data_IF_263789593805
#
_entry.id   IF_263789593805
#
_cell.length_a   1.000
_cell.length_b   1.000
_cell.length_c   1.000
_cell.angle_alpha   90.00
_cell.angle_beta   90.00
_cell.angle_gamma   90.00
#
_symmetry.space_group_name_H-M   'P 1'
#
loop_
_entity.id
_entity.type
_entity.pdbx_description
1 polymer ?
#
# COMPACT_ATOMS: atom_id res chain seq x y z
N UNK A 1 54.57 -12.94 22.86
CA UNK A 1 55.09 -12.09 22.03
C UNK A 1 54.89 -10.75 23.11
N UNK A 2 55.41 -10.00 22.87
CA UNK A 2 55.81 -8.73 23.08
C UNK A 2 54.15 -7.24 23.22
N UNK A 3 54.37 -6.96 23.71
CA UNK A 3 53.07 -6.29 23.59
C UNK A 3 53.08 -5.23 22.06
N UNK A 4 55.19 -4.73 22.15
CA UNK A 4 55.04 -4.21 20.45
C UNK A 4 54.75 -4.96 19.25
N UNK A 5 55.23 -6.17 18.96
CA UNK A 5 54.86 -7.02 18.23
C UNK A 5 53.62 -7.10 17.73
N UNK A 6 52.72 -7.02 18.97
CA UNK A 6 51.22 -7.15 18.67
C UNK A 6 50.37 -5.91 18.21
N UNK A 7 50.60 -4.50 18.69
CA UNK A 7 50.87 -3.50 17.97
C UNK A 7 51.03 -3.70 16.28
N UNK A 8 52.15 -3.74 16.25
CA UNK A 8 52.48 -3.95 15.07
C UNK A 8 51.89 -4.30 13.76
N UNK A 9 51.79 -5.76 14.51
CA UNK A 9 50.58 -6.56 13.45
C UNK A 9 49.19 -5.95 13.14
N UNK A 10 48.53 -5.23 14.52
CA UNK A 10 47.04 -4.70 14.18
C UNK A 10 47.80 -3.64 13.35
N UNK A 11 48.46 -2.42 13.50
CA UNK A 11 48.85 -1.21 12.41
C UNK A 11 48.63 -1.68 11.50
N UNK A 12 49.15 -3.02 10.79
CA UNK A 12 48.99 -4.07 9.59
C UNK A 12 47.65 -4.29 9.20
N UNK A 13 47.12 -4.76 9.99
CA UNK A 13 45.62 -5.48 9.95
C UNK A 13 44.45 -3.68 9.59
N UNK A 14 44.91 -3.18 10.14
CA UNK A 14 44.05 -1.21 9.72
C UNK A 14 44.40 -0.96 8.75
N UNK A 15 45.71 -0.66 7.86
CA UNK A 15 46.18 -0.84 6.79
C UNK A 15 45.29 -1.49 5.85
N UNK A 16 45.63 -2.82 6.24
CA UNK A 16 44.75 -3.73 5.03
C UNK A 16 42.73 -4.15 5.33
N UNK A 17 42.67 -2.95 6.31
CA UNK A 17 40.92 -2.51 6.15
C UNK A 17 41.23 -1.59 5.26
N UNK A 18 41.67 -0.46 5.33
CA UNK A 18 41.36 0.58 4.17
C UNK A 18 41.49 -0.10 2.91
N UNK A 19 42.72 -0.92 2.02
CA UNK A 19 42.84 -1.46 1.12
C UNK A 19 41.48 -2.54 0.50
N UNK A 20 40.99 -2.76 1.89
CA UNK A 20 39.26 -3.70 1.52
C UNK A 20 38.43 -2.78 1.21
N UNK A 21 38.51 -1.65 2.12
CA UNK A 21 37.67 -0.67 1.80
C UNK A 21 37.65 0.05 0.16
N UNK A 22 38.64 0.38 0.23
CA UNK A 22 39.28 0.80 -1.27
C UNK A 22 38.44 -0.39 -2.65
N UNK A 23 38.79 -1.59 -2.65
CA UNK A 23 38.59 -2.60 -3.27
C UNK A 23 36.82 -2.79 -3.38
N UNK A 24 36.51 -2.67 -2.41
CA UNK A 24 34.74 -2.81 -2.44
C UNK A 24 33.99 -1.29 -2.89
N UNK A 25 34.25 -0.15 -2.10
CA UNK A 25 33.97 1.12 -2.70
C UNK A 25 34.28 1.14 -4.41
N UNK A 26 35.61 0.36 -5.26
CA UNK A 26 35.52 0.36 -6.16
C UNK A 26 34.78 -0.59 -7.42
N UNK A 27 34.24 -1.86 -6.64
CA UNK A 27 33.78 -2.85 -6.56
C UNK A 27 32.07 -2.16 -6.78
N UNK A 28 31.85 -1.30 -5.79
CA UNK A 28 30.47 -0.73 -5.85
C UNK A 28 30.26 0.17 -6.86
N UNK A 29 31.22 0.72 -7.24
CA UNK A 29 30.88 1.83 -8.53
C UNK A 29 30.77 1.33 -9.75
N UNK A 30 32.01 0.31 -10.34
CA UNK A 30 31.23 -0.75 -11.03
C UNK A 30 30.60 -1.64 -10.96
N UNK A 31 29.24 -2.08 -10.30
CA UNK A 31 28.61 -2.33 -9.45
C UNK A 31 27.45 -1.24 -10.40
N UNK A 32 27.10 -0.15 -9.83
CA UNK A 32 26.75 0.92 -10.12
C UNK A 32 26.66 1.62 -12.28
N UNK A 33 28.08 1.31 -12.42
CA UNK A 33 28.29 1.22 -13.85
C UNK A 33 27.39 0.45 -14.58
N UNK A 34 27.52 -1.31 -14.36
CA UNK A 34 27.08 -2.22 -14.68
C UNK A 34 25.35 -2.22 -14.60
N UNK A 35 25.00 -1.67 -13.78
CA UNK A 35 23.34 -1.38 -13.83
C UNK A 35 22.80 -0.30 -14.75
N UNK A 36 23.54 0.71 -15.17
CA UNK A 36 23.07 1.13 -16.37
C UNK A 36 22.98 1.01 -17.59
N UNK A 37 23.90 -0.09 -18.10
CA UNK A 37 23.60 -1.20 -19.27
C UNK A 37 22.78 -2.41 -18.77
N UNK A 38 22.10 -2.64 -17.58
CA UNK A 38 21.06 -3.65 -17.61
C UNK A 38 19.55 -2.90 -18.35
N UNK A 39 19.30 -3.39 -19.35
CA UNK A 39 18.06 -3.00 -19.80
C UNK A 39 17.10 -2.71 -18.25
N UNK A 40 15.71 -1.30 -18.07
CA UNK A 40 15.09 -1.20 -17.54
C UNK A 40 13.93 -2.16 -17.68
N UNK A 41 14.02 -3.47 -17.35
CA UNK A 41 12.47 -4.50 -17.34
C UNK A 41 12.99 -5.01 -16.44
N UNK A 42 12.58 -4.70 -15.52
CA UNK A 42 11.93 -5.34 -13.89
C UNK A 42 13.04 -6.09 -12.87
N UNK A 43 12.41 -6.43 -11.73
CA UNK A 43 13.13 -6.92 -10.84
C UNK A 43 13.86 -7.85 -10.92
N UNK A 44 13.39 -9.20 -11.80
CA UNK A 44 13.37 -10.18 -12.05
C UNK A 44 15.55 -10.35 -12.79
N UNK A 45 15.56 -9.00 -13.37
CA UNK A 45 17.36 -8.81 -14.63
C UNK A 45 18.38 -8.43 -13.49
N UNK A 46 17.52 -7.74 -12.10
CA UNK A 46 18.81 -7.36 -11.50
C UNK A 46 19.69 -8.46 -10.61
N UNK A 47 18.96 -9.11 -9.97
CA UNK A 47 19.52 -10.59 -9.64
C UNK A 47 20.36 -11.40 -10.70
N UNK A 48 20.99 -11.98 -10.73
CA UNK A 48 22.02 -12.72 -11.85
C UNK A 48 22.24 -14.13 -10.79
N UNK A 49 21.24 -15.14 -10.35
CA UNK A 49 21.64 -16.40 -9.66
C UNK A 49 22.69 -17.24 -10.44
N UNK A 50 22.85 -17.37 -11.68
CA UNK A 50 23.91 -17.96 -12.07
C UNK A 50 25.03 -17.32 -12.77
N UNK A 51 25.03 -15.92 -12.69
CA UNK A 51 26.29 -15.02 -12.33
C UNK A 51 27.18 -14.82 -11.14
N UNK A 52 26.11 -14.88 -9.70
CA UNK A 52 26.92 -14.79 -8.66
C UNK A 52 27.06 -16.47 -8.71
N UNK A 53 26.92 -17.67 -9.03
CA UNK A 53 27.39 -18.90 -8.73
C UNK A 53 28.58 -18.82 -9.81
N UNK A 54 28.38 -18.63 -10.62
CA UNK A 54 29.56 -18.07 -11.46
C UNK A 54 31.01 -17.21 -10.67
N UNK A 55 30.47 -16.66 -9.80
CA UNK A 55 31.93 -15.53 -9.76
C UNK A 55 31.92 -16.47 -8.10
N UNK A 56 31.15 -17.04 -7.28
CA UNK A 56 31.38 -17.84 -5.99
C UNK A 56 32.21 -18.87 -6.82
N UNK A 57 32.01 -19.92 -7.54
CA UNK A 57 32.78 -20.75 -8.06
C UNK A 57 34.68 -20.30 -8.05
N UNK A 58 34.46 -19.11 -8.54
CA UNK A 58 35.40 -18.78 -9.82
C UNK A 58 36.61 -18.37 -7.98
N UNK A 59 35.96 -17.93 -7.10
CA UNK A 59 36.45 -17.12 -5.74
C UNK A 59 36.79 -18.53 -4.99
N UNK A 60 36.08 -19.82 -5.15
CA UNK A 60 36.53 -21.04 -4.34
C UNK A 60 37.62 -21.63 -5.05
N UNK A 61 37.97 -21.46 -6.35
CA UNK A 61 38.75 -22.14 -7.14
C UNK A 61 40.14 -21.60 -6.80
N UNK A 62 39.98 -20.41 -6.60
CA UNK A 62 41.26 -19.32 -6.51
C UNK A 62 41.69 -19.07 -4.98
N UNK A 63 40.65 -20.32 -3.89
CA UNK A 63 41.10 -19.81 -2.92
C UNK A 63 42.10 -20.55 -2.38
N UNK A 64 43.27 -20.08 -1.90
CA UNK A 64 44.78 -20.72 -1.20
C UNK A 64 44.78 -20.18 0.35
N UNK A 65 43.84 -19.54 0.56
CA UNK A 65 44.07 -18.43 2.19
C UNK A 65 43.53 -19.74 2.77
N UNK A 66 44.13 -18.99 4.21
CA UNK A 66 43.51 -19.78 5.77
C UNK A 66 41.94 -19.39 5.94
N UNK A 67 41.20 -19.11 4.94
CA UNK A 67 39.98 -19.13 5.55
C UNK A 67 39.37 -20.63 4.85
N UNK A 68 38.18 -21.08 5.14
CA UNK A 68 37.74 -22.45 4.04
C UNK A 68 36.35 -21.91 3.33
N UNK A 69 36.72 -22.17 2.06
CA UNK A 69 36.03 -21.99 0.82
C UNK A 69 34.28 -21.22 1.57
N UNK A 70 33.87 -21.98 2.34
CA UNK A 70 32.20 -22.12 3.08
C UNK A 70 32.08 -20.57 3.43
N UNK A 71 33.36 -19.96 4.28
CA UNK A 71 33.50 -18.75 4.96
C UNK A 71 33.72 -17.89 4.13
N UNK A 72 34.23 -17.67 3.05
CA UNK A 72 34.79 -16.73 1.70
C UNK A 72 33.56 -17.01 1.08
N UNK A 73 32.42 -17.82 0.54
CA UNK A 73 31.29 -17.54 -0.43
C UNK A 73 31.20 -17.41 0.86
N UNK A 74 30.42 -17.19 2.00
CA UNK A 74 29.27 -16.04 2.44
C UNK A 74 29.95 -14.70 2.68
N UNK A 75 30.88 -14.13 3.07
CA UNK A 75 31.57 -12.95 3.05
C UNK A 75 31.16 -12.62 1.19
N UNK A 76 31.43 -12.88 0.53
CA UNK A 76 31.11 -12.52 -0.59
C UNK A 76 29.35 -12.19 -1.06
N UNK A 77 28.60 -13.18 -0.51
CA UNK A 77 27.18 -13.17 -1.28
C UNK A 77 26.84 -11.91 0.01
N UNK A 78 27.68 -11.21 1.05
CA UNK A 78 27.26 -10.11 1.84
C UNK A 78 27.82 -8.95 0.68
N UNK A 79 29.04 -8.88 0.30
CA UNK A 79 29.70 -8.50 -0.38
C UNK A 79 28.40 -8.08 -1.98
N UNK A 80 27.97 -9.05 -2.29
CA UNK A 80 27.09 -9.23 -3.59
C UNK A 80 25.68 -8.77 -3.10
N UNK A 81 24.96 -8.89 -1.89
CA UNK A 81 24.00 -8.51 -1.50
C UNK A 81 23.80 -6.86 -1.60
N UNK A 82 25.11 -6.45 -0.71
CA UNK A 82 25.20 -5.02 -0.53
C UNK A 82 25.34 -4.34 -1.84
N UNK A 83 26.18 -5.02 -2.88
CA UNK A 83 26.06 -3.99 -4.12
C UNK A 83 24.53 -4.54 -5.11
N UNK A 84 23.43 -5.35 -4.81
CA UNK A 84 22.17 -5.63 -5.10
C UNK A 84 21.62 -4.58 -4.45
N UNK A 85 21.46 -3.72 -3.39
CA UNK A 85 20.63 -2.90 -2.25
C UNK A 85 21.29 -1.29 -2.72
N UNK A 86 22.54 -1.61 -3.29
CA UNK A 86 23.19 0.01 -3.83
C UNK A 86 22.15 0.18 -5.68
N UNK A 87 21.57 -1.10 -6.12
CA UNK A 87 21.00 -0.91 -7.43
C UNK A 87 19.48 -0.49 -7.12
N UNK A 88 19.04 -1.01 -5.56
CA UNK A 88 17.67 -1.09 -5.40
C UNK A 88 17.21 0.75 -4.96
N UNK A 89 18.11 1.19 -4.12
CA UNK A 89 18.12 2.61 -3.50
C UNK A 89 18.30 3.45 -4.60
N UNK A 90 19.14 3.53 -5.97
CA UNK A 90 18.87 4.37 -6.67
C UNK A 90 17.42 4.19 -7.83
N UNK A 91 16.86 3.27 -7.80
CA UNK A 91 15.88 3.01 -8.58
C UNK A 91 14.55 3.78 -7.64
N UNK A 92 14.24 3.29 -6.13
CA UNK A 92 13.64 4.16 -5.36
C UNK A 92 13.84 6.02 -5.37
N UNK A 93 14.92 6.70 -6.12
CA UNK A 93 15.51 7.69 -6.08
C UNK A 93 14.56 8.76 -7.34
N UNK A 94 13.99 7.40 -8.13
CA UNK A 94 13.45 8.19 -9.65
C UNK A 94 11.74 7.51 -9.99
N UNK A 95 11.63 6.60 -8.70
CA UNK A 95 10.06 6.76 -8.43
C UNK A 95 8.88 8.07 -8.48
N UNK A 96 8.01 8.02 -9.31
CA UNK A 96 7.25 9.66 -9.02
C UNK A 96 6.68 9.85 -7.75
N UNK A 97 5.87 8.69 -6.82
CA UNK A 97 5.20 8.52 -5.63
C UNK A 97 6.31 8.67 -4.56
N UNK A 98 7.36 8.33 -5.18
CA UNK A 98 8.77 8.38 -3.69
C UNK A 98 8.53 10.11 -2.90
N UNK A 99 8.94 10.13 -1.75
CA UNK A 99 9.31 11.53 -0.96
C UNK A 99 10.69 11.78 -1.37
N UNK A 100 11.74 10.88 -2.12
CA UNK A 100 12.75 11.29 -2.96
C UNK A 100 12.87 12.34 -3.95
N UNK A 101 11.56 11.97 -4.90
CA UNK A 101 11.16 13.01 -6.14
C UNK A 101 10.27 14.22 -5.69
N UNK A 102 9.17 14.18 -5.10
CA UNK A 102 8.80 15.20 -4.27
C UNK A 102 8.54 15.12 -2.68
N UNK A 103 8.89 16.13 -1.76
CA UNK A 103 9.40 15.94 -0.81
C UNK A 103 8.26 16.38 0.04
N UNK A 104 6.86 17.54 -0.63
CA UNK A 104 5.78 17.82 -0.04
C UNK A 104 4.68 17.00 0.00
N UNK A 105 4.25 17.05 0.57
CA UNK A 105 2.51 15.92 0.46
C UNK A 105 2.04 16.28 -0.36
N UNK A 106 1.52 15.18 -0.76
CA UNK A 106 0.20 15.00 -1.91
C UNK A 106 -1.14 15.21 -0.99
N UNK A 107 -1.93 16.55 -1.41
CA UNK A 107 -3.20 16.59 -0.62
C UNK A 107 -4.37 16.36 -1.98
N UNK A 108 -5.27 15.70 -2.44
CA UNK A 108 -6.11 15.48 -2.53
C UNK A 108 -7.39 15.95 -2.25
N UNK A 109 -8.09 17.07 -2.92
CA UNK A 109 -9.40 17.57 -2.90
C UNK A 109 -10.27 17.24 -3.22
N UNK A 110 -11.03 16.67 -2.54
CA UNK A 110 -12.44 15.77 -3.12
C UNK A 110 -13.85 16.76 -2.69
N UNK A 111 -14.53 17.63 -3.28
CA UNK A 111 -15.60 18.35 -2.64
C UNK A 111 -14.90 19.24 -1.59
N UNK A 112 -14.52 19.78 -1.45
CA UNK A 112 -13.66 20.97 -0.42
C UNK A 112 -12.87 19.66 0.98
N UNK A 113 -13.15 17.90 0.46
CA UNK A 113 -12.27 18.00 2.04
C UNK A 113 -11.22 17.31 0.77
N UNK A 114 -9.98 17.83 2.18
CA UNK A 114 -8.56 17.65 1.55
C UNK A 114 -7.82 16.51 2.07
N UNK A 115 -7.80 15.11 1.63
CA UNK A 115 -7.31 14.12 2.35
C UNK A 115 -5.50 14.01 1.91
N UNK A 116 -4.83 14.26 3.23
CA UNK A 116 -3.65 14.67 3.47
C UNK A 116 -3.17 15.87 4.16
N UNK A 117 -4.14 17.16 4.29
CA UNK A 117 -3.69 17.82 4.81
C UNK A 117 -3.27 18.24 6.43
N UNK A 118 -3.13 16.88 7.24
CA UNK A 118 -2.85 16.40 8.56
C UNK A 118 -4.14 17.15 9.47
N UNK A 119 -5.07 16.70 8.76
CA UNK A 119 -6.79 16.31 9.58
C UNK A 119 -6.88 14.96 9.40
N UNK A 120 -7.64 13.82 10.17
CA UNK A 120 -7.98 12.84 9.98
C UNK A 120 -9.44 12.90 9.12
N UNK A 121 -9.37 12.51 7.81
CA UNK A 121 -10.64 12.33 7.48
C UNK A 121 -11.42 11.03 7.42
N UNK A 122 -12.79 10.61 7.36
CA UNK A 122 -13.76 9.32 7.40
C UNK A 122 -14.51 9.05 6.13
N UNK A 123 -14.45 8.12 5.76
CA UNK A 123 -14.84 7.31 4.28
C UNK A 123 -15.75 6.21 4.96
N UNK A 124 -17.05 6.62 5.30
CA UNK A 124 -17.82 5.79 5.64
C UNK A 124 -19.17 5.09 4.81
N UNK A 125 -20.01 4.09 4.93
CA UNK A 125 -20.90 3.81 3.70
C UNK A 125 -20.61 2.14 3.72
N UNK A 126 -22.00 1.68 3.26
CA UNK A 126 -22.05 0.37 3.12
C UNK A 126 -21.35 -0.59 2.65
N UNK A 127 -21.14 -1.79 2.65
CA UNK A 127 -20.18 -2.96 2.19
C UNK A 127 -20.74 -2.54 0.63
N UNK A 128 -21.87 -3.41 0.60
CA UNK A 128 -22.25 -3.96 -1.15
C UNK A 128 -23.58 -2.22 -1.00
N UNK A 129 -23.67 -1.98 -2.26
CA UNK A 129 -25.00 -0.91 -2.75
C UNK A 129 -26.10 -2.30 -2.81
N UNK A 130 -27.43 -2.32 -1.96
CA UNK A 130 -28.28 -3.08 -1.95
C UNK A 130 -30.06 -2.58 -2.48
N UNK A 131 -29.47 -1.11 -2.31
CA UNK A 131 -30.98 -0.58 -3.01
C UNK A 131 -30.83 0.96 -2.39
N UNK A 132 -31.75 1.97 -3.57
CA UNK A 132 -31.80 3.12 -3.50
C UNK A 132 -32.23 3.88 -1.87
N UNK A 133 -33.12 3.23 -1.26
CA UNK A 133 -33.50 3.32 -0.12
C UNK A 133 -32.84 2.88 1.06
N UNK A 134 -32.01 2.07 1.00
CA UNK A 134 -30.75 1.07 1.94
C UNK A 134 -29.63 2.52 1.80
N UNK A 135 -28.82 2.87 0.67
CA UNK A 135 -27.88 3.70 0.95
C UNK A 135 -28.52 4.95 1.28
N UNK A 136 -29.63 5.47 0.83
CA UNK A 136 -30.16 6.90 1.45
C UNK A 136 -30.31 7.15 2.66
N UNK A 137 -30.57 5.87 3.60
CA UNK A 137 -30.18 5.99 4.76
C UNK A 137 -29.04 6.08 5.88
N UNK A 138 -28.28 5.69 4.86
CA UNK A 138 -26.57 5.37 5.17
C UNK A 138 -26.10 7.04 5.16
N UNK A 139 -26.90 7.66 4.02
CA UNK A 139 -26.40 9.14 3.31
C UNK A 139 -26.88 9.91 4.59
N UNK A 140 -28.14 10.02 5.01
CA UNK A 140 -28.72 10.87 6.01
C UNK A 140 -28.13 10.75 7.88
N UNK A 141 -27.66 9.27 7.52
CA UNK A 141 -26.68 8.98 8.61
C UNK A 141 -25.08 9.97 9.06
N UNK A 142 -24.85 9.52 8.03
CA UNK A 142 -23.62 10.24 7.24
C UNK A 142 -23.25 12.01 7.57
N UNK A 143 -24.36 12.06 6.82
CA UNK A 143 -24.77 13.74 6.93
C UNK A 143 -24.94 14.32 8.28
N UNK A 144 -25.79 13.22 8.94
CA UNK A 144 -25.49 13.86 10.43
C UNK A 144 -24.65 13.94 11.47
N UNK A 145 -23.55 13.36 10.90
CA UNK A 145 -22.35 13.50 11.63
C UNK A 145 -21.44 14.50 10.99
N UNK A 146 -22.18 15.72 10.22
CA UNK A 146 -21.16 16.29 9.10
C UNK A 146 -20.28 15.89 8.61
N UNK A 147 -20.02 14.11 8.00
CA UNK A 147 -19.18 13.62 6.85
C UNK A 147 -19.43 14.07 5.32
N UNK A 148 -18.62 14.44 5.02
CA UNK A 148 -18.68 14.68 3.47
C UNK A 148 -18.68 13.82 2.27
N UNK A 149 -17.89 12.41 2.31
CA UNK A 149 -17.35 11.25 2.22
C UNK A 149 -18.45 10.19 2.20
N UNK A 150 -19.13 9.38 1.03
CA UNK A 150 -19.65 8.17 1.58
C UNK A 150 -19.06 6.84 0.55
N UNK A 151 -19.10 6.14 0.85
CA UNK A 151 -18.48 4.39 0.42
C UNK A 151 -19.52 3.78 -0.52
N UNK A 152 -19.87 2.74 -1.27
CA UNK A 152 -20.72 1.72 -1.66
C UNK A 152 -20.29 1.14 -2.74
N UNK A 153 -20.35 -0.66 -2.26
CA UNK A 153 -19.90 -1.49 -3.73
C UNK A 153 -20.57 -1.85 -4.42
N UNK A 154 -20.45 -1.12 -5.89
CA UNK A 154 -21.34 -1.44 -6.77
C UNK A 154 -21.08 -2.55 -7.54
N UNK A 155 -19.66 -3.14 -7.44
CA UNK A 155 -19.26 -4.01 -7.87
C UNK A 155 -18.56 -4.73 -6.49
N UNK A 156 -18.94 -6.01 -6.66
CA UNK A 156 -18.46 -7.16 -4.99
C UNK A 156 -17.18 -8.21 -5.70
N UNK A 157 -16.10 -8.14 -5.59
CA UNK A 157 -14.71 -9.43 -5.42
C UNK A 157 -15.09 -10.06 -4.76
N UNK A 158 -15.90 -11.19 -5.32
CA UNK A 158 -16.35 -12.65 -3.74
C UNK A 158 -15.15 -13.79 -4.40
N UNK A 159 -15.06 -14.38 -2.94
CA UNK A 159 -14.58 -15.74 -3.18
C UNK A 159 -15.38 -16.35 -3.73
N UNK A 160 -16.77 -16.87 -3.53
CA UNK A 160 -17.71 -17.60 -4.12
C UNK A 160 -18.64 -16.90 -5.67
N UNK A 161 -18.66 -17.69 -6.66
CA UNK A 161 -19.31 -16.99 -7.70
C UNK A 161 -20.89 -16.98 -7.46
N UNK A 162 -21.54 -17.78 -6.77
CA UNK A 162 -22.72 -17.75 -5.97
C UNK A 162 -22.89 -16.81 -4.86
N UNK A 163 -22.74 -15.93 -4.36
CA UNK A 163 -22.33 -14.83 -3.77
C UNK A 163 -22.94 -13.68 -4.56
N UNK A 164 -23.94 -12.33 -3.89
CA UNK A 164 -24.09 -11.64 -4.52
C UNK A 164 -22.83 -10.28 -5.20
N UNK A 165 -23.23 -10.40 -6.34
CA UNK A 165 -21.82 -10.08 -7.00
C UNK A 165 -21.62 -8.20 -7.04
N UNK A 166 -22.70 -7.45 -6.77
CA UNK A 166 -23.34 -6.24 -6.75
C UNK A 166 -23.74 -5.87 -7.92
N UNK A 167 -24.77 -4.65 -7.74
CA UNK A 167 -25.44 -4.35 -8.62
C UNK A 167 -25.04 -3.90 -10.28
N UNK A 168 -23.35 -3.40 -10.40
CA UNK A 168 -22.80 -3.14 -11.23
C UNK A 168 -23.23 -1.56 -11.41
N UNK A 169 -23.47 -0.83 -12.83
CA UNK A 169 -23.75 0.34 -13.20
C UNK A 169 -25.11 0.91 -12.66
N UNK A 170 -26.33 -0.22 -12.20
CA UNK A 170 -27.38 0.54 -11.67
C UNK A 170 -27.14 0.97 -10.26
N UNK A 171 -25.69 0.27 -9.46
CA UNK A 171 -25.19 0.58 -8.21
C UNK A 171 -24.66 2.04 -7.97
N UNK A 172 -23.99 1.95 -9.66
CA UNK A 172 -22.95 3.35 -9.69
C UNK A 172 -24.17 4.59 -9.75
N UNK A 173 -25.38 4.45 -10.59
CA UNK A 173 -26.62 5.33 -10.62
C UNK A 173 -26.88 5.16 -9.39
N UNK A 174 -27.01 4.66 -8.33
CA UNK A 174 -27.92 4.88 -6.94
C UNK A 174 -26.85 5.45 -6.50
N UNK A 175 -25.88 5.91 -6.49
CA UNK A 175 -24.34 6.09 -6.05
C UNK A 175 -24.58 7.11 -6.34
N UNK A 176 -24.72 8.00 -7.49
CA UNK A 176 -24.72 9.36 -8.30
C UNK A 176 -25.51 10.06 -7.69
N UNK A 177 -27.01 9.23 -7.76
CA UNK A 177 -27.91 10.20 -7.55
C UNK A 177 -28.16 10.71 -5.52
N UNK A 178 -27.54 9.84 -5.40
CA UNK A 178 -27.47 9.63 -3.49
C UNK A 178 -26.40 11.42 -3.26
N UNK A 179 -25.12 11.18 -3.91
CA UNK A 179 -24.30 12.28 -4.49
C UNK A 179 -24.56 13.42 -4.60
N UNK A 180 -25.45 13.57 -5.36
CA UNK A 180 -25.74 14.71 -5.84
C UNK A 180 -27.20 15.32 -4.99
N UNK A 181 -27.83 14.56 -4.36
CA UNK A 181 -29.21 14.71 -3.21
C UNK A 181 -28.50 15.21 -2.01
N UNK A 182 -27.75 14.29 -1.52
CA UNK A 182 -26.96 15.08 -0.36
C UNK A 182 -25.48 15.70 -0.37
N UNK A 183 -25.28 16.09 -1.57
CA UNK A 183 -23.88 16.85 -1.33
C UNK A 183 -22.18 16.25 -0.70
N UNK A 184 -22.62 14.76 -1.43
CA UNK A 184 -21.45 13.86 -0.63
C UNK A 184 -20.90 13.56 -2.01
N UNK A 185 -19.54 13.45 -1.80
CA UNK A 185 -18.02 12.70 -2.62
C UNK A 185 -18.78 10.86 -2.11
N UNK A 186 -19.02 10.52 -3.67
CA UNK A 186 -19.20 9.03 -3.70
C UNK A 186 -17.88 7.99 -4.28
N UNK A 187 -17.80 7.40 -3.45
CA UNK A 187 -16.58 6.24 -3.57
C UNK A 187 -17.07 4.69 -3.86
N UNK A 188 -16.62 4.02 -4.64
CA UNK A 188 -17.28 2.77 -5.24
C UNK A 188 -15.87 2.07 -5.91
N UNK A 189 -16.06 0.40 -5.81
CA UNK A 189 -14.40 -0.02 -5.99
C UNK A 189 -15.28 -0.52 -7.85
N UNK A 190 -14.11 -0.53 -8.64
CA UNK A 190 -13.83 -0.78 -10.28
C UNK A 190 -13.07 -2.06 -10.31
N UNK A 191 -13.23 -3.22 -11.05
CA UNK A 191 -12.88 -4.41 -11.40
C UNK A 191 -12.59 -4.75 -12.17
N UNK A 192 -12.81 -4.25 -13.53
CA UNK A 192 -12.63 -4.15 -14.59
C UNK A 192 -11.45 -3.30 -15.37
N UNK A 193 -10.88 -3.18 -15.86
CA UNK A 193 -10.38 -1.98 -16.66
C UNK A 193 -11.43 -1.20 -17.69
N UNK A 194 -12.56 -2.00 -18.18
CA UNK A 194 -13.18 -1.59 -19.23
C UNK A 194 -14.55 -0.91 -19.24
N UNK A 195 -14.08 -0.93 -17.74
CA UNK A 195 -15.56 -0.13 -16.83
C UNK A 195 -14.96 1.33 -16.50
N UNK A 196 -13.72 1.37 -16.33
CA UNK A 196 -12.85 2.81 -15.81
C UNK A 196 -13.46 3.55 -16.11
N UNK A 197 -13.82 4.07 -17.81
CA UNK A 197 -14.08 5.38 -17.79
C UNK A 197 -15.46 5.86 -17.92
N UNK A 198 -16.36 4.91 -17.75
CA UNK A 198 -17.82 4.59 -17.74
C UNK A 198 -18.22 5.32 -16.41
N UNK A 199 -17.28 4.64 -15.41
CA UNK A 199 -17.33 4.42 -13.88
C UNK A 199 -17.11 6.07 -13.58
N UNK A 200 -16.10 6.71 -13.94
CA UNK A 200 -15.73 8.18 -13.99
C UNK A 200 -16.72 8.74 -13.81
N UNK A 201 -17.88 8.68 -14.50
CA UNK A 201 -18.84 9.70 -14.91
C UNK A 201 -19.55 9.77 -13.59
N UNK A 202 -19.77 8.68 -12.76
CA UNK A 202 -21.01 8.15 -11.58
C UNK A 202 -19.68 8.94 -10.26
N UNK A 203 -18.85 8.42 -10.39
CA UNK A 203 -17.89 8.26 -9.07
C UNK A 203 -16.63 9.64 -9.03
N UNK A 204 -16.78 10.33 -7.76
CA UNK A 204 -16.03 11.22 -7.45
C UNK A 204 -14.71 10.77 -7.12
N UNK A 205 -14.43 9.47 -6.43
CA UNK A 205 -13.48 8.52 -6.19
C UNK A 205 -13.71 6.94 -6.49
N UNK A 206 -12.19 6.48 -7.21
CA UNK A 206 -12.26 5.10 -7.55
C UNK A 206 -11.78 3.99 -6.50
N UNK A 207 -12.00 3.43 -5.89
CA UNK A 207 -11.56 2.01 -5.28
C UNK A 207 -11.02 0.94 -6.28
N UNK A 208 -9.67 0.71 -6.22
CA UNK A 208 -9.03 -0.57 -6.43
C UNK A 208 -9.03 -1.39 -5.04
N UNK A 209 -9.40 -2.62 -4.83
CA UNK A 209 -9.82 -3.46 -4.32
C UNK A 209 -8.39 -4.36 -4.04
N UNK A 210 -8.26 -4.63 -2.83
CA UNK A 210 -6.75 -5.19 -2.25
C UNK A 210 -6.64 -6.71 -3.32
N UNK A 211 -7.82 -7.28 -4.21
CA UNK A 211 -7.66 -8.63 -4.84
C UNK A 211 -7.18 -8.17 -6.14
N UNK A 212 -6.95 -6.59 -6.67
CA UNK A 212 -6.57 -5.77 -7.47
C UNK A 212 -5.87 -5.36 -7.60
N UNK A 213 -4.79 -5.64 -6.85
CA UNK A 213 -3.62 -4.24 -6.50
C UNK A 213 -2.51 -4.74 -7.36
N UNK A 214 -2.73 -5.92 -8.21
CA UNK A 214 -1.80 -6.28 -9.07
C UNK A 214 -2.06 -6.67 -10.22
N UNK A 215 -3.48 -6.36 -10.60
CA UNK A 215 -4.36 -6.19 -11.80
C UNK A 215 -3.74 -5.26 -12.17
N UNK A 216 -2.15 -5.67 -13.21
CA UNK A 216 -1.57 -3.90 -13.41
C UNK A 216 -2.46 -3.54 -14.63
N UNK A 217 -3.26 -3.86 -15.55
CA UNK A 217 -4.27 -3.63 -16.31
C UNK A 217 -5.45 -2.42 -16.64
N UNK A 218 -5.56 -3.07 -15.14
CA UNK A 218 -6.85 -2.05 -14.24
C UNK A 218 -6.06 -0.97 -13.27
N UNK A 219 -4.96 -0.99 -13.28
CA UNK A 219 -3.97 0.43 -12.25
C UNK A 219 -3.47 1.15 -13.70
N UNK A 220 -3.34 0.61 -14.83
CA UNK A 220 -2.95 1.21 -15.93
C UNK A 220 -4.15 2.37 -16.53
N UNK A 221 -5.41 1.69 -16.74
CA UNK A 221 -6.84 2.01 -16.62
C UNK A 221 -6.68 3.47 -15.64
N UNK A 222 -7.34 3.21 -14.81
CA UNK A 222 -7.16 3.79 -13.16
C UNK A 222 -6.07 5.17 -13.88
N UNK A 223 -4.79 4.81 -13.87
CA UNK A 223 -3.88 6.08 -13.81
C UNK A 223 -4.15 7.01 -15.19
N UNK A 224 -4.89 6.19 -16.29
CA UNK A 224 -5.55 7.61 -17.71
C UNK A 224 -6.36 7.94 -17.59
N UNK A 225 -7.55 7.64 -15.93
CA UNK A 225 -8.66 8.54 -15.92
C UNK A 225 -8.12 9.64 -14.55
N UNK A 226 -9.00 11.08 -14.57
CA UNK A 226 -8.92 12.27 -14.13
C UNK A 226 -9.65 12.07 -12.95
N UNK A 227 -9.45 11.00 -12.30
CA UNK A 227 -9.87 10.75 -10.81
C UNK A 227 -9.62 10.32 -9.77
N UNK A 228 -9.52 10.56 -8.46
CA UNK A 228 -8.73 10.25 -7.26
C UNK A 228 -8.93 8.29 -7.12
N UNK A 229 -7.88 7.81 -7.04
CA UNK A 229 -7.52 6.59 -6.74
C UNK A 229 -7.06 5.89 -5.61
N UNK A 230 -8.71 5.13 -4.72
CA UNK A 230 -8.00 4.99 -3.61
C UNK A 230 -7.44 3.30 -3.92
N UNK A 231 -6.24 3.17 -3.60
CA UNK A 231 -5.50 1.65 -3.87
C UNK A 231 -5.19 1.06 -2.55
N UNK A 232 -6.12 -0.21 -2.45
CA UNK A 232 -6.20 -1.19 -1.23
C UNK A 232 -5.26 -2.08 -1.87
N UNK A 233 -3.95 -1.91 -0.37
CA UNK A 233 -3.23 -3.10 -0.18
C UNK A 233 -3.64 -4.60 -0.85
N UNK A 234 -2.72 -5.01 -1.18
CA UNK A 234 -3.01 -6.65 -1.14
C UNK A 234 -2.69 -7.44 -0.42
N UNK A 235 -3.49 -8.55 -0.09
CA UNK A 235 -3.94 -9.47 1.20
C UNK A 235 -2.47 -10.00 1.65
N UNK A 236 -1.36 -9.86 1.19
CA UNK A 236 0.05 -10.39 1.48
C UNK A 236 0.83 -9.60 0.64
N UNK A 237 0.55 -8.61 0.44
CA UNK A 237 1.74 -7.27 -0.62
C UNK A 237 2.43 -7.17 0.77
N UNK A 238 4.06 -6.43 0.13
CA UNK A 238 5.00 -6.34 1.06
C UNK A 238 4.89 -4.55 0.81
N UNK A 239 5.13 -3.89 1.72
CA UNK A 239 4.79 -2.32 1.31
C UNK A 239 5.83 -1.90 -0.43
N UNK A 240 6.96 -2.59 -0.57
CA UNK A 240 7.48 -2.57 -1.65
C UNK A 240 6.44 -2.90 -2.95
N UNK A 241 5.56 -3.73 -2.93
CA UNK A 241 5.13 -4.07 -3.93
C UNK A 241 3.70 -2.81 -3.66
N UNK A 242 3.15 -2.82 -2.97
CA UNK A 242 2.38 -1.61 -2.90
C UNK A 242 2.38 -0.10 -3.10
N UNK A 243 3.32 0.09 -3.11
CA UNK A 243 4.22 1.23 -3.85
C UNK A 243 4.53 1.23 -5.20
N UNK A 244 5.17 0.09 -5.65
CA UNK A 244 4.91 -0.22 -7.25
C UNK A 244 3.78 0.13 -7.82
N UNK A 245 2.72 -0.69 -7.30
CA UNK A 245 1.67 -0.91 -7.71
C UNK A 245 0.44 0.61 -8.04
N UNK A 246 1.10 1.80 -6.52
CA UNK A 246 1.01 3.16 -6.70
C UNK A 246 1.72 3.42 -8.03
N UNK A 247 2.53 3.08 -8.64
CA UNK A 247 3.64 3.64 -9.32
C UNK A 247 3.06 3.40 -10.57
N UNK A 248 2.54 2.62 -10.84
CA UNK A 248 1.91 2.47 -11.79
C UNK A 248 0.93 2.70 -12.58
N UNK A 249 -0.23 3.27 -11.23
CA UNK A 249 -1.30 4.56 -11.88
C UNK A 249 -0.41 5.90 -12.24
N UNK A 250 0.35 6.33 -11.33
CA UNK A 250 1.25 7.11 -11.47
C UNK A 250 1.93 7.29 -12.82
N UNK A 251 2.57 6.78 -13.24
CA UNK A 251 3.39 6.61 -14.44
C UNK A 251 2.28 6.81 -15.65
N UNK A 252 0.67 6.44 -15.76
CA UNK A 252 0.17 6.91 -16.94
C UNK A 252 -0.52 8.50 -16.91
N UNK A 253 -0.04 9.10 -15.54
CA UNK A 253 -0.41 10.60 -15.03
C UNK A 253 -0.98 10.81 -14.36
N UNK A 254 -1.92 10.26 -13.32
CA UNK A 254 -2.84 10.65 -12.41
C UNK A 254 -1.83 10.33 -10.96
N UNK A 255 -1.64 11.24 -10.53
CA UNK A 255 -0.70 11.16 -8.85
C UNK A 255 -1.83 11.57 -7.76
N UNK A 256 -3.38 11.44 -7.99
CA UNK A 256 -4.61 11.34 -7.43
C UNK A 256 -4.81 10.25 -6.15
N UNK A 257 -3.00 9.72 -5.32
CA UNK A 257 -3.84 8.31 -5.45
C UNK A 257 -3.61 8.47 -3.62
N UNK A 258 -5.04 7.46 -3.02
CA UNK A 258 -4.54 6.97 -2.07
C UNK A 258 -4.90 6.12 -1.43
N UNK A 259 -3.51 6.25 -0.92
CA UNK A 259 -3.09 4.51 -0.12
C UNK A 259 -3.81 3.63 1.26
N UNK A 260 -4.55 2.91 0.84
CA UNK A 260 -5.33 2.27 1.96
C UNK A 260 -4.90 0.65 2.72
N UNK A 261 -4.49 0.83 3.53
CA UNK A 261 -3.70 0.18 4.57
C UNK A 261 -5.21 -0.74 5.35
N UNK A 262 -5.20 -2.05 4.65
CA UNK A 262 -6.55 -2.97 5.08
C UNK A 262 -6.54 -4.34 5.73
N UNK A 263 -5.19 -4.51 6.45
CA UNK A 263 -4.97 -5.58 7.30
C UNK A 263 -4.32 -6.84 5.99
N UNK A 264 -3.61 -7.45 6.92
CA UNK A 264 -2.85 -8.65 5.93
C UNK A 264 -2.72 -10.24 6.45
N UNK A 265 -2.78 -11.24 5.44
CA UNK A 265 -3.00 -12.51 6.04
C UNK A 265 -1.83 -12.57 6.72
N UNK A 266 -2.14 -13.20 7.53
CA UNK A 266 -1.47 -13.83 8.70
C UNK A 266 -1.61 -15.27 8.78
N UNK A 267 -1.39 -16.35 10.11
CA UNK A 267 -1.17 -17.18 10.56
C UNK A 267 -2.56 -16.97 11.81
N UNK A 268 -2.61 -15.81 12.11
CA UNK A 268 -3.58 -15.25 13.29
C UNK A 268 -5.41 -15.54 12.70
N UNK A 269 -6.17 -15.95 13.46
CA UNK A 269 -7.71 -16.75 13.26
C UNK A 269 -8.56 -15.37 13.81
N UNK A 270 -7.94 -15.21 15.07
CA UNK A 270 -8.71 -14.46 15.87
C UNK A 270 -9.82 -13.35 15.44
N UNK A 271 -9.02 -12.53 14.43
CA UNK A 271 -9.26 -11.68 13.13
C UNK A 271 -8.91 -11.93 11.72
N UNK A 272 -10.02 -11.49 11.22
CA UNK A 272 -10.09 -11.44 9.56
C UNK A 272 -8.65 -11.85 8.62
N UNK A 273 -8.64 -10.60 8.86
CA UNK A 273 -6.45 -10.00 9.07
C UNK A 273 -5.81 -9.71 9.70
N UNK A 274 -4.40 -9.59 9.61
CA UNK A 274 -4.11 -8.83 11.10
C UNK A 274 -3.70 -7.20 10.11
N UNK A 275 -4.00 -6.45 11.21
CA UNK A 275 -3.96 -4.73 10.95
C UNK A 275 -2.19 -4.77 11.16
N UNK A 276 -1.50 -4.30 9.93
CA UNK A 276 -0.12 -3.72 9.80
C UNK A 276 -0.38 -2.04 10.20
N UNK A 277 -0.27 -1.80 11.30
CA UNK A 277 -0.30 -0.60 11.75
C UNK A 277 0.94 0.41 11.27
N UNK A 278 2.13 0.07 11.35
CA UNK A 278 3.41 0.02 10.96
C UNK A 278 3.32 0.56 9.53
N UNK A 279 2.60 -0.14 8.61
CA UNK A 279 2.43 0.37 7.22
C UNK A 279 2.28 2.02 6.96
N UNK A 280 1.20 2.45 7.95
CA UNK A 280 1.15 3.79 8.07
C UNK A 280 2.04 5.02 8.02
N UNK A 281 3.25 4.94 8.88
CA UNK A 281 4.66 5.66 8.90
C UNK A 281 5.18 5.36 8.13
N UNK A 282 5.65 3.84 7.59
CA UNK A 282 6.66 3.45 6.28
C UNK A 282 5.59 4.22 5.70
N UNK A 283 4.47 4.21 5.31
CA UNK A 283 4.26 4.70 3.63
C UNK A 283 4.26 6.13 3.67
N UNK A 284 3.84 6.89 4.74
CA UNK A 284 4.07 7.87 5.15
C UNK A 284 5.58 8.69 4.79
N UNK A 285 6.66 7.79 5.27
CA UNK A 285 7.67 8.38 5.20
C UNK A 285 8.44 7.99 3.70
N UNK A 286 8.40 6.94 3.45
CA UNK A 286 8.74 6.31 1.81
C UNK A 286 8.10 7.18 0.46
N UNK A 287 6.97 7.63 0.74
CA UNK A 287 5.96 8.16 -0.13
C UNK A 287 5.27 9.22 0.37
N UNK A 288 5.12 10.64 -0.89
CA UNK A 288 4.24 11.79 -0.53
C UNK A 288 3.16 11.58 -0.42
N UNK A 289 1.82 10.38 -0.55
CA UNK A 289 0.75 10.03 -0.85
C UNK A 289 0.12 9.72 0.84
N UNK A 290 -1.53 10.29 0.20
CA UNK A 290 -2.31 9.75 1.79
C UNK A 290 -2.34 8.42 2.07
N UNK A 291 -2.42 8.34 3.46
CA UNK A 291 -2.44 6.71 3.63
C UNK A 291 -3.36 6.74 4.58
N UNK A 292 -4.87 6.19 3.90
CA UNK A 292 -5.57 5.54 4.91
C UNK A 292 -5.87 4.15 5.75
N UNK A 293 -6.61 3.87 6.70
CA UNK A 293 -6.88 2.54 7.14
C UNK A 293 -8.23 2.00 7.22
N UNK A 294 -8.54 1.01 6.19
CA UNK A 294 -9.97 0.58 6.46
C UNK A 294 -9.77 -0.59 7.55
N UNK A 295 -10.60 0.09 8.82
CA UNK A 295 -10.75 -0.61 10.06
C UNK A 295 -11.73 -2.18 10.31
N UNK A 296 -12.57 -2.11 9.09
CA UNK A 296 -13.57 -3.05 8.97
C UNK A 296 -13.07 -4.37 8.30
N UNK A 297 -12.26 -4.02 6.79
CA UNK A 297 -11.83 -5.11 6.62
C UNK A 297 -10.86 -5.42 7.14
N UNK A 298 -9.38 -4.58 7.82
CA UNK A 298 -8.72 -5.93 8.39
C UNK A 298 -9.11 -6.62 9.80
N UNK A 299 -9.68 -5.78 10.41
CA UNK A 299 -9.98 -6.79 11.71
C UNK A 299 -11.23 -7.77 11.45
N UNK A 300 -12.21 -7.46 10.52
CA UNK A 300 -13.09 -8.40 10.43
C UNK A 300 -14.34 -8.28 11.69
N UNK A 301 -13.90 -7.38 12.46
CA UNK A 301 -14.53 -7.45 14.07
C UNK A 301 -15.40 -6.39 14.37
N UNK A 302 -16.49 -6.05 14.75
CA UNK A 302 -17.09 -4.80 15.19
C UNK A 302 -16.88 -3.87 16.44
N UNK A 303 -16.35 -5.47 17.46
CA UNK A 303 -15.98 -4.82 18.36
C UNK A 303 -14.57 -4.43 18.61
N UNK A 304 -13.65 -4.73 17.44
CA UNK A 304 -12.54 -3.67 17.12
C UNK A 304 -12.71 -2.42 15.82
N UNK A 305 -13.98 -2.18 15.72
CA UNK A 305 -13.61 -0.77 15.06
C UNK A 305 -13.58 0.66 15.59
N UNK A 306 -13.73 0.72 16.76
CA UNK A 306 -13.44 1.87 17.85
C UNK A 306 -11.65 1.44 18.02
N UNK A 307 -11.38 0.99 18.25
CA UNK A 307 -10.22 0.55 19.31
C UNK A 307 -9.18 0.72 18.00
N UNK A 308 -9.30 0.28 16.62
CA UNK A 308 -8.37 0.51 15.49
C UNK A 308 -8.45 1.42 14.79
N UNK A 309 -9.46 2.39 14.88
CA UNK A 309 -9.69 3.40 14.43
C UNK A 309 -8.62 4.64 15.55
N UNK A 310 -9.26 4.42 16.60
CA UNK A 310 -8.43 5.61 17.27
C UNK A 310 -6.69 5.05 17.28
N UNK A 311 -6.51 4.05 16.75
CA UNK A 311 -4.88 3.46 16.59
C UNK A 311 -4.12 4.45 15.41
N UNK A 312 -5.04 3.61 14.14
CA UNK A 312 -4.90 4.49 13.07
C UNK A 312 -4.60 6.14 13.37
N UNK A 313 -5.64 7.03 13.88
CA UNK A 313 -5.61 7.83 13.56
C UNK A 313 -4.17 8.97 15.08
N UNK A 314 -4.12 7.55 15.70
CA UNK A 314 -2.96 8.35 16.81
C UNK A 314 -1.31 7.86 15.95
N UNK A 315 -1.48 7.48 15.22
CA UNK A 315 -0.16 6.65 14.43
C UNK A 315 -0.29 7.74 12.83
N UNK A 316 -1.03 8.52 12.76
CA UNK A 316 -0.89 9.58 11.73
C UNK A 316 -1.67 8.72 10.47
N UNK A 317 -2.05 8.55 10.59
CA UNK A 317 -3.61 7.93 9.30
C UNK A 317 -4.21 9.26 8.74
N UNK A 318 -4.21 9.37 7.39
CA UNK A 318 -4.83 10.75 6.37
C UNK A 318 -6.98 10.64 7.05
N UNK A 319 -6.67 9.41 6.96
CA UNK A 319 -8.50 9.16 6.78
C UNK A 319 -8.37 7.32 7.15
N UNK A 320 -9.62 7.46 7.68
CA UNK A 320 -9.92 6.12 8.32
C UNK A 320 -11.78 5.67 7.49
N UNK A 321 -11.54 4.33 7.01
CA UNK A 321 -12.37 4.11 5.90
C UNK A 321 -13.24 2.52 6.96
N UNK A 322 -14.40 2.90 6.61
CA UNK A 322 -15.46 2.16 7.81
C UNK A 322 -16.90 1.73 7.33
N UNK A 323 -17.31 0.57 7.64
CA UNK A 323 -18.88 0.22 6.83
C UNK A 323 -19.82 0.32 8.35
N UNK A 324 -20.97 0.91 7.33
CA UNK A 324 -22.09 1.44 8.11
C UNK A 324 -23.50 0.93 7.02
N UNK A 325 -24.45 0.20 7.83
CA UNK A 325 -25.54 -0.42 7.33
C UNK A 325 -26.50 -0.13 8.02
N UNK A 326 -27.96 0.32 7.74
CA UNK A 326 -29.00 0.46 8.37
C UNK A 326 -29.69 -0.84 9.07
N UNK A 327 -29.58 -2.37 8.34
CA UNK A 327 -29.54 -3.38 9.26
C UNK A 327 -28.42 -4.25 8.61
N UNK A 328 -27.67 -4.12 10.08
CA UNK A 328 -26.61 -5.17 9.57
C UNK A 328 -26.61 -6.66 8.98
N UNK A 329 -27.95 -7.17 9.89
CA UNK A 329 -28.35 -8.60 9.79
C UNK A 329 -28.91 -9.21 8.76
N UNK A 330 -29.15 -8.49 7.84
CA UNK A 330 -30.08 -8.67 6.67
C UNK A 330 -29.17 -7.98 5.37
N UNK A 331 -28.24 -8.00 5.67
CA UNK A 331 -27.09 -7.05 4.90
C UNK A 331 -26.43 -8.14 3.23
N UNK A 332 -26.56 -8.14 1.94
CA UNK A 332 -25.65 -9.07 1.39
C UNK A 332 -24.17 -9.48 1.48
N UNK A 333 -23.46 -8.84 1.96
CA UNK A 333 -22.17 -8.76 2.31
C UNK A 333 -21.85 -8.13 3.69
N UNK A 334 -20.88 -8.74 4.54
CA UNK A 334 -20.34 -8.48 5.86
C UNK A 334 -20.88 -7.97 6.73
N UNK A 335 -22.48 -9.05 6.73
CA UNK A 335 -23.64 -8.76 7.96
C UNK A 335 -22.73 -9.00 9.32
N UNK A 336 -21.46 -9.47 9.78
CA UNK A 336 -21.20 -9.95 11.52
C UNK A 336 -20.01 -7.92 10.90
N UNK A 337 -19.79 -7.73 10.44
CA UNK A 337 -18.71 -6.41 10.20
C UNK A 337 -19.25 -5.14 10.09
N UNK A 338 -20.57 -4.98 9.54
CA UNK A 338 -21.39 -3.32 9.84
C UNK A 338 -21.83 -3.08 10.58
N UNK A 339 -21.65 -2.02 11.00
CA UNK A 339 -21.85 -1.20 12.00
C UNK A 339 -23.59 -0.92 11.79
N UNK A 340 -24.68 -0.70 12.57
CA UNK A 340 -25.94 -0.48 12.77
C UNK A 340 -25.79 1.12 12.86
N UNK A 341 -26.55 1.85 12.84
CA UNK A 341 -26.76 3.57 13.13
C UNK A 341 -26.70 4.13 14.25
N UNK A 342 -26.92 2.84 15.58
CA UNK A 342 -26.55 3.11 16.81
C UNK A 342 -25.51 2.79 17.23
N UNK A 343 -24.18 1.87 16.45
CA UNK A 343 -23.22 1.57 16.60
C UNK A 343 -21.81 3.17 15.90
N UNK A 344 -22.57 2.92 14.69
CA UNK A 344 -21.90 4.16 13.92
C UNK A 344 -21.94 5.61 14.82
N UNK A 345 -22.94 5.69 15.41
CA UNK A 345 -23.04 7.13 16.59
C UNK A 345 -22.41 7.26 17.17
N UNK A 346 -22.00 6.29 18.10
CA UNK A 346 -20.78 5.74 19.12
C UNK A 346 -19.66 5.68 18.56
N UNK A 347 -19.31 5.00 17.52
CA UNK A 347 -18.14 5.05 16.92
C UNK A 347 -17.95 6.96 16.58
N UNK A 348 -18.49 7.68 16.09
CA UNK A 348 -17.81 8.40 15.33
C UNK A 348 -17.86 9.42 16.75
N UNK A 349 -18.51 9.49 18.20
CA UNK A 349 -18.44 10.22 19.20
C UNK A 349 -17.06 9.84 20.01
N UNK A 350 -16.78 8.68 19.64
CA UNK A 350 -15.74 7.85 20.27
C UNK A 350 -14.13 8.53 19.72
N UNK A 351 -13.98 8.92 18.34
CA UNK A 351 -12.68 8.96 17.67
C UNK A 351 -12.77 10.60 17.39
N UNK A 352 -13.33 11.02 17.63
CA UNK A 352 -13.49 12.38 17.64
C UNK A 352 -13.27 13.30 18.84
N UNK A 353 -13.18 12.45 20.11
CA UNK A 353 -12.18 12.98 21.61
C UNK A 353 -10.92 12.18 21.43
#
# INVERSE_FOLDING_TARGET
MSNEQLDLLRKQLDELNVDLLNLINKRGDLVKEVAKFKPNQGADKKYDPVREHQMLEKLKNQNEGPFQDATIIHLFKEIFKAGLELQEKDYHKEMLVSRKRKNEDTIIDIKGEKIGDGQPHFVCGPCAVESYEQVKKVAEQIKKHGLNMIRGGAFKPRTSPYDFQGLGFEGLEILRRIGDEFDLAVVSEIVRPQDMEQAAEYLDMIQIGARNMQNFELLKAAGEVDKPIILKRGMSATVSDFINAAEYIHSKGNGNIILCERGIRTYETSTRNTLDITAVPILKQETHLPVMVDVTHSTGRRDLLIPAAKAAIAIGADAIMAEVHPDPAVALSDQQQQMNFEQFDAFMEAVRK
#
